data_IF_165317950380
#
_entry.id   IF_165317950380
#
_cell.length_a   1.000
_cell.length_b   1.000
_cell.length_c   1.000
_cell.angle_alpha   90.00
_cell.angle_beta   90.00
_cell.angle_gamma   90.00
#
_symmetry.space_group_name_H-M   'P 1'
#
loop_
_entity.id
_entity.type
_entity.pdbx_description
1 polymer ?
#
# COMPACT_ATOMS: atom_id res chain seq x y z
N UNK A 1 -40.69 11.73 7.87
CA UNK A 1 -39.75 13.01 8.45
C UNK A 1 -38.26 12.10 8.32
N UNK A 2 -37.88 13.09 7.10
CA UNK A 2 -36.27 12.27 6.65
C UNK A 2 -35.36 12.51 7.23
N UNK A 3 -34.39 11.55 7.20
CA UNK A 3 -33.02 11.23 7.83
C UNK A 3 -32.27 12.84 7.78
N UNK A 4 -32.19 13.19 8.81
CA UNK A 4 -30.95 14.27 8.30
C UNK A 4 -29.61 14.01 7.64
N UNK A 5 -29.56 14.39 6.55
CA UNK A 5 -28.38 14.44 5.79
C UNK A 5 -27.11 14.96 6.23
N UNK A 6 -26.34 14.30 6.54
CA UNK A 6 -24.78 13.73 7.53
C UNK A 6 -23.95 14.93 6.31
N UNK A 7 -23.59 16.01 6.66
CA UNK A 7 -22.53 16.84 5.86
C UNK A 7 -21.55 17.59 6.47
N UNK A 8 -20.78 18.45 6.18
CA UNK A 8 -19.65 18.91 6.84
C UNK A 8 -19.87 20.72 6.57
N UNK A 9 -19.90 21.34 7.27
CA UNK A 9 -19.40 22.68 7.22
C UNK A 9 -18.42 23.28 7.10
N UNK A 10 -17.80 23.63 6.20
CA UNK A 10 -16.45 24.48 6.41
C UNK A 10 -16.75 25.71 6.98
N UNK A 11 -16.03 25.78 7.86
CA UNK A 11 -15.90 26.93 8.62
C UNK A 11 -15.60 28.10 7.94
N UNK A 12 -15.69 29.71 8.10
CA UNK A 12 -15.31 30.53 6.91
C UNK A 12 -14.01 31.36 7.25
N UNK A 13 -12.89 30.08 8.60
CA UNK A 13 -11.47 30.52 8.86
C UNK A 13 -10.91 29.74 8.30
N UNK A 14 -11.51 28.77 7.58
CA UNK A 14 -10.58 27.38 7.34
C UNK A 14 -9.46 27.95 6.37
N UNK A 15 -8.06 27.45 6.09
CA UNK A 15 -7.59 27.67 5.49
C UNK A 15 -7.84 27.14 4.13
N UNK A 16 -7.49 28.40 3.01
CA UNK A 16 -8.09 28.46 1.62
C UNK A 16 -6.42 28.47 0.77
N UNK A 17 -5.63 28.27 1.66
CA UNK A 17 -4.13 28.38 0.93
C UNK A 17 -3.52 26.95 0.46
N UNK A 18 -2.64 26.58 0.23
CA UNK A 18 -1.55 25.28 0.05
C UNK A 18 -0.80 25.78 0.88
N UNK A 19 -0.14 24.98 1.96
CA UNK A 19 0.57 25.31 2.59
C UNK A 19 2.00 24.41 2.78
N UNK A 20 2.74 24.37 1.31
CA UNK A 20 3.42 23.68 0.74
C UNK A 20 4.71 23.46 1.89
N UNK A 21 5.58 23.86 2.37
CA UNK A 21 5.93 24.15 3.36
C UNK A 21 6.31 24.08 4.68
N UNK A 22 4.76 23.96 5.34
CA UNK A 22 4.39 23.34 6.61
C UNK A 22 4.33 22.17 6.18
N UNK A 23 3.44 21.42 4.99
CA UNK A 23 3.52 20.07 4.97
C UNK A 23 4.42 19.66 4.89
N UNK A 24 5.60 20.03 3.94
CA UNK A 24 7.13 19.23 4.04
C UNK A 24 7.64 19.34 5.58
N UNK A 25 7.82 20.09 6.30
CA UNK A 25 8.77 20.04 7.68
C UNK A 25 7.58 19.28 8.67
N UNK A 26 6.28 19.05 8.66
CA UNK A 26 5.44 18.30 9.45
C UNK A 26 6.00 16.55 8.90
N UNK A 27 6.11 16.25 7.95
CA UNK A 27 6.62 15.10 7.33
C UNK A 27 8.07 14.89 7.68
N UNK A 28 8.88 15.90 7.46
CA UNK A 28 10.14 15.71 7.49
C UNK A 28 10.83 15.56 9.58
N UNK A 29 9.55 16.46 9.95
CA UNK A 29 9.55 16.43 11.53
C UNK A 29 9.10 14.68 12.01
N UNK A 30 8.32 14.23 11.62
CA UNK A 30 7.77 13.00 11.90
C UNK A 30 8.68 11.42 12.10
N UNK A 31 9.35 11.89 11.47
CA UNK A 31 10.54 10.28 11.22
C UNK A 31 11.71 10.89 12.22
N UNK A 32 11.49 11.86 12.96
CA UNK A 32 12.57 12.61 13.99
C UNK A 32 12.14 12.15 15.28
N UNK A 33 10.87 11.81 15.57
CA UNK A 33 10.21 12.13 16.95
C UNK A 33 10.10 10.21 17.16
N UNK A 34 11.05 9.73 17.34
CA UNK A 34 11.33 7.99 17.75
C UNK A 34 10.39 7.35 18.96
N UNK A 35 10.41 8.21 19.99
CA UNK A 35 10.35 8.06 21.46
C UNK A 35 8.66 8.18 22.06
N UNK A 36 8.07 8.45 20.42
CA UNK A 36 6.29 8.78 20.19
C UNK A 36 5.55 7.74 20.82
N UNK A 37 4.65 7.88 21.68
CA UNK A 37 3.89 6.20 22.06
C UNK A 37 3.09 5.97 20.81
N UNK A 38 2.66 7.15 19.78
CA UNK A 38 1.86 6.70 18.37
C UNK A 38 2.94 6.43 17.36
N UNK A 39 3.75 6.36 17.59
CA UNK A 39 4.92 5.51 16.63
C UNK A 39 4.65 4.08 16.84
N UNK A 40 4.91 3.56 18.38
CA UNK A 40 4.46 2.50 18.96
C UNK A 40 3.01 1.62 18.29
N UNK A 41 2.24 2.49 18.56
CA UNK A 41 0.85 1.93 18.29
C UNK A 41 0.64 1.97 17.08
N UNK A 42 1.26 2.45 15.79
CA UNK A 42 1.06 3.07 14.81
C UNK A 42 1.76 1.51 14.06
N UNK A 43 2.96 0.69 14.72
CA UNK A 43 3.91 -0.45 14.02
C UNK A 43 3.90 -1.15 12.82
N UNK A 44 2.75 -1.50 13.66
CA UNK A 44 1.91 -2.61 12.46
C UNK A 44 1.45 -1.89 11.08
N UNK A 45 1.56 -0.68 10.64
CA UNK A 45 1.13 0.06 9.16
C UNK A 45 2.62 0.51 9.03
N UNK A 46 3.79 1.02 9.75
CA UNK A 46 5.02 1.21 9.45
C UNK A 46 5.96 1.76 8.30
N UNK A 47 5.37 0.48 7.66
CA UNK A 47 6.09 0.22 5.89
C UNK A 47 4.91 1.06 5.35
N UNK A 48 3.80 0.91 5.36
CA UNK A 48 2.60 2.08 4.47
C UNK A 48 2.54 3.48 5.03
N UNK A 49 2.95 3.49 6.43
CA UNK A 49 3.67 5.13 7.13
C UNK A 49 4.44 5.36 6.05
N UNK A 50 5.68 4.79 5.43
CA UNK A 50 6.76 5.39 4.97
C UNK A 50 6.26 5.91 3.51
N UNK A 51 5.74 4.77 2.60
CA UNK A 51 5.55 4.80 1.72
C UNK A 51 4.66 6.21 1.28
N UNK A 52 3.63 6.19 2.29
CA UNK A 52 2.57 7.77 2.16
C UNK A 52 3.72 8.72 2.28
N UNK A 53 4.83 9.11 3.29
CA UNK A 53 5.71 10.00 4.04
C UNK A 53 6.30 10.38 2.80
N UNK A 54 7.36 9.39 2.32
CA UNK A 54 7.90 9.61 0.69
C UNK A 54 7.70 9.95 -0.20
N UNK A 55 6.31 9.09 -0.38
CA UNK A 55 5.55 9.68 -2.24
C UNK A 55 4.76 10.89 -1.78
N UNK A 56 4.64 11.61 -0.49
CA UNK A 56 3.99 13.27 -0.21
C UNK A 56 5.35 13.75 -0.68
N UNK A 57 6.48 13.63 -0.46
CA UNK A 57 7.72 14.67 0.14
C UNK A 57 8.14 14.75 -1.71
N UNK A 58 8.38 13.34 -2.56
CA UNK A 58 8.62 13.89 -3.71
C UNK A 58 7.72 14.53 -4.80
N UNK A 59 6.32 14.27 -4.48
CA UNK A 59 5.01 15.05 -4.76
C UNK A 59 5.65 16.17 -4.74
N UNK A 60 6.14 17.06 -3.59
CA UNK A 60 6.64 18.12 -3.45
C UNK A 60 7.78 18.62 -3.60
N UNK A 61 8.48 17.64 -4.23
CA UNK A 61 9.98 17.93 -5.10
C UNK A 61 10.96 17.63 -3.57
N UNK A 62 10.93 17.46 -2.52
CA UNK A 62 11.27 17.35 -1.32
C UNK A 62 11.68 15.87 -0.62
N UNK A 63 12.18 14.83 -1.27
CA UNK A 63 12.53 13.57 -1.00
C UNK A 63 14.04 13.65 -0.57
N UNK A 64 14.72 14.77 -0.96
CA UNK A 64 15.91 14.61 -0.21
C UNK A 64 16.41 15.06 1.05
N UNK A 65 14.85 15.38 1.90
CA UNK A 65 14.75 15.46 3.38
C UNK A 65 14.97 14.34 3.78
N UNK A 66 14.93 13.51 3.24
CA UNK A 66 14.67 12.07 4.11
C UNK A 66 15.49 11.12 4.03
N UNK A 67 15.59 10.31 5.03
CA UNK A 67 17.13 9.42 5.26
C UNK A 67 16.90 8.18 4.59
N UNK A 68 17.47 8.22 3.08
CA UNK A 68 17.32 7.15 2.38
C UNK A 68 18.04 5.92 2.34
N UNK A 69 19.19 6.19 3.06
CA UNK A 69 19.96 4.81 3.69
C UNK A 69 19.03 4.14 4.50
N UNK A 70 18.30 4.55 6.09
CA UNK A 70 17.81 3.78 6.95
C UNK A 70 16.68 3.11 6.26
N UNK A 71 16.02 4.19 5.91
CA UNK A 71 14.64 3.09 5.43
C UNK A 71 15.35 1.97 4.38
N UNK A 72 16.36 2.37 3.07
CA UNK A 72 16.72 1.02 2.42
C UNK A 72 16.90 -0.43 3.65
N UNK A 73 17.75 0.57 4.55
CA UNK A 73 18.23 -1.03 5.92
C UNK A 73 17.16 -1.53 6.47
N UNK A 74 15.72 -0.43 6.71
CA UNK A 74 14.37 -0.95 7.56
C UNK A 74 13.91 -1.76 6.45
N UNK A 75 13.65 -1.08 4.92
CA UNK A 75 12.96 -2.35 3.98
C UNK A 75 13.21 -3.85 3.87
N UNK A 76 14.83 -3.66 3.48
CA UNK A 76 15.67 -5.12 3.46
C UNK A 76 15.39 -5.99 4.93
N UNK A 77 15.55 -5.02 5.90
CA UNK A 77 15.28 -5.83 7.07
C UNK A 77 13.70 -6.69 7.42
N UNK A 78 12.85 -6.33 6.96
CA UNK A 78 11.29 -6.53 6.69
C UNK A 78 11.02 -7.89 5.96
N UNK A 79 11.89 -7.99 4.80
CA UNK A 79 12.06 -9.06 4.06
C UNK A 79 11.95 -10.98 4.52
N UNK A 80 10.92 -11.38 4.22
CA UNK A 80 11.32 -12.26 5.09
C UNK A 80 11.34 -13.69 3.55
N UNK A 81 11.97 -14.82 5.02
CA UNK A 81 12.60 -16.00 3.83
C UNK A 81 11.64 -16.43 2.53
N UNK A 82 10.60 -16.27 2.99
CA UNK A 82 9.48 -16.78 2.04
C UNK A 82 9.15 -15.61 0.78
N UNK A 83 9.87 -14.66 0.69
CA UNK A 83 10.18 -13.12 -0.12
C UNK A 83 9.25 -12.49 0.11
N UNK A 84 8.06 -12.46 0.89
CA UNK A 84 7.10 -11.38 1.87
C UNK A 84 7.43 -10.26 2.25
N UNK A 85 7.08 -9.60 2.33
CA UNK A 85 7.78 -8.15 3.51
C UNK A 85 6.81 -7.45 4.30
N UNK A 86 6.91 -7.51 5.59
CA UNK A 86 6.52 -6.99 6.55
C UNK A 86 6.09 -5.75 6.82
N UNK A 87 4.60 -5.03 7.52
CA UNK A 87 5.01 -3.82 7.99
C UNK A 87 6.13 -3.38 8.56
N UNK A 88 6.86 -4.02 9.61
CA UNK A 88 7.78 -3.52 10.56
C UNK A 88 8.76 -4.77 10.77
N UNK A 89 10.29 -5.10 11.29
CA UNK A 89 10.82 -5.83 11.72
C UNK A 89 9.92 -6.58 13.12
N UNK A 90 10.09 -8.04 12.69
CA UNK A 90 9.15 -9.38 13.34
C UNK A 90 7.75 -9.11 13.43
N UNK A 91 7.31 -8.60 12.61
CA UNK A 91 5.88 -8.55 12.12
C UNK A 91 5.51 -9.70 10.45
N UNK A 92 4.53 -10.07 10.53
CA UNK A 92 4.36 -11.14 9.79
C UNK A 92 4.40 -10.26 8.33
N UNK A 93 4.80 -11.32 6.94
CA UNK A 93 5.07 -10.78 5.91
C UNK A 93 3.45 -10.16 5.02
N UNK A 94 2.70 -9.68 4.02
CA UNK A 94 1.40 -9.02 3.62
C UNK A 94 1.62 -8.65 2.45
N UNK A 95 1.09 -8.70 1.32
CA UNK A 95 0.92 -8.30 -0.05
C UNK A 95 0.87 -6.68 0.34
N UNK A 96 0.48 -6.01 0.99
CA UNK A 96 0.27 -4.57 1.50
C UNK A 96 1.34 -4.01 1.78
N UNK A 97 1.95 -4.70 2.15
CA UNK A 97 3.77 -4.14 2.82
C UNK A 97 4.70 -4.35 1.79
N UNK A 98 4.57 -5.38 0.85
CA UNK A 98 5.09 -6.01 -0.56
C UNK A 98 5.18 -4.87 -1.08
N UNK A 99 3.62 -4.26 -1.66
CA UNK A 99 3.48 -3.39 -2.38
C UNK A 99 4.27 -1.87 -1.90
N UNK A 100 3.73 -1.78 -0.89
CA UNK A 100 4.48 -0.55 -0.17
C UNK A 100 5.87 -0.58 -0.20
N UNK A 101 6.79 -1.50 0.12
CA UNK A 101 8.03 -1.25 -0.10
C UNK A 101 8.68 -1.02 -1.38
N UNK A 102 8.05 -2.30 -2.69
CA UNK A 102 8.38 -1.91 -3.83
C UNK A 102 8.09 -0.47 -4.01
N UNK A 103 6.63 -0.37 -3.60
CA UNK A 103 6.99 1.38 -4.05
C UNK A 103 8.15 2.51 -3.97
N UNK A 104 8.00 2.54 -2.21
CA UNK A 104 9.32 3.19 -1.94
C UNK A 104 10.75 2.82 -2.60
N UNK A 105 10.78 2.01 -3.09
CA UNK A 105 12.00 1.19 -3.79
C UNK A 105 12.10 1.54 -5.65
N UNK A 106 11.26 1.62 -5.75
CA UNK A 106 11.15 2.36 -6.83
C UNK A 106 11.25 3.65 -7.04
N UNK A 107 10.67 4.63 -6.13
CA UNK A 107 11.06 6.14 -5.80
C UNK A 107 12.39 6.86 -5.49
N UNK A 108 13.23 5.38 -5.24
CA UNK A 108 14.69 5.27 -4.73
C UNK A 108 15.69 4.85 -5.89
N UNK A 109 14.63 4.31 -7.03
CA UNK A 109 15.36 3.33 -8.23
C UNK A 109 16.23 2.57 -7.55
N UNK A 110 16.32 1.90 -6.60
CA UNK A 110 17.12 0.91 -5.24
C UNK A 110 16.27 -0.68 -5.22
N UNK A 111 15.39 -0.60 -6.47
CA UNK A 111 14.62 -2.44 -6.33
C UNK A 111 15.70 -3.77 -5.67
N UNK A 112 17.20 -3.73 -5.80
CA UNK A 112 17.98 -4.76 -5.88
C UNK A 112 18.28 -4.81 -4.41
N UNK A 113 17.72 -3.50 -3.47
CA UNK A 113 17.82 -3.92 -2.46
C UNK A 113 17.14 -5.84 -1.04
N UNK A 114 16.79 -5.63 -2.11
CA UNK A 114 15.14 -6.71 -2.02
C UNK A 114 15.26 -8.14 -2.64
N UNK A 115 15.39 -9.23 -2.36
CA UNK A 115 15.18 -10.34 -3.50
C UNK A 115 13.78 -10.58 -4.14
N UNK A 116 13.92 -10.10 -5.53
CA UNK A 116 12.95 -9.60 -6.23
C UNK A 116 12.65 -11.30 -6.60
N UNK A 117 13.56 -11.82 -6.68
CA UNK A 117 12.88 -13.74 -7.62
C UNK A 117 11.81 -14.18 -6.31
N UNK A 118 12.25 -13.79 -4.90
CA UNK A 118 11.34 -14.41 -3.85
C UNK A 118 9.87 -13.64 -3.85
N UNK A 119 10.18 -12.06 -3.78
CA UNK A 119 8.73 -11.18 -4.06
C UNK A 119 7.89 -11.94 -5.29
N UNK A 120 8.03 -12.26 -6.22
CA UNK A 120 7.37 -12.53 -7.27
C UNK A 120 7.15 -13.82 -7.01
N UNK A 121 7.64 -14.70 -6.25
CA UNK A 121 7.56 -16.65 -5.76
C UNK A 121 6.58 -16.18 -4.72
N UNK A 122 6.64 -15.29 -4.03
CA UNK A 122 5.25 -14.59 -2.98
C UNK A 122 4.18 -14.37 -3.39
N UNK A 123 4.47 -13.09 -4.42
CA UNK A 123 2.58 -12.81 -4.95
C UNK A 123 2.15 -14.10 -5.46
N UNK A 124 2.83 -14.70 -6.51
CA UNK A 124 2.36 -16.09 -7.09
C UNK A 124 1.72 -16.94 -6.12
N UNK A 125 2.11 -17.48 -4.84
CA UNK A 125 2.05 -17.93 -4.33
C UNK A 125 0.89 -17.98 -3.34
N UNK A 126 0.10 -16.50 -3.15
CA UNK A 126 -0.94 -15.97 -2.79
C UNK A 126 -2.47 -15.89 -3.79
N UNK A 127 -1.57 -16.47 -5.37
CA UNK A 127 -2.84 -16.21 -6.13
C UNK A 127 -3.91 -17.80 -6.25
N UNK A 128 -5.23 -17.36 -5.92
CA UNK A 128 -6.36 -18.92 -5.89
C UNK A 128 -6.66 -19.18 -7.27
N UNK A 129 -7.06 -20.60 -6.59
CA UNK A 129 -7.66 -21.33 -8.45
C UNK A 129 -8.81 -20.69 -9.68
N UNK A 130 -9.79 -19.86 -8.90
CA UNK A 130 -10.21 -18.47 -8.96
C UNK A 130 -9.93 -17.28 -9.63
N UNK A 131 -8.91 -17.05 -9.33
CA UNK A 131 -7.60 -15.85 -9.79
C UNK A 131 -7.97 -14.76 -9.14
N UNK A 132 -8.69 -15.15 -7.54
CA UNK A 132 -8.19 -14.24 -6.76
C UNK A 132 -6.98 -13.87 -5.61
N UNK A 133 -6.67 -13.41 -4.99
CA UNK A 133 -5.66 -13.11 -4.66
C UNK A 133 -5.67 -13.14 -2.84
N UNK A 134 -5.02 -13.88 -1.82
CA UNK A 134 -5.06 -13.55 -0.38
C UNK A 134 -4.07 -12.63 0.14
N UNK A 135 -4.12 -12.14 1.03
CA UNK A 135 -3.50 -10.85 1.93
C UNK A 135 -2.01 -11.68 2.32
N UNK A 136 -2.13 -12.45 2.69
CA UNK A 136 -1.13 -13.64 3.59
C UNK A 136 -1.73 -15.14 3.57
N UNK A 137 -0.48 -16.09 4.08
CA UNK A 137 -0.81 -17.24 4.17
C UNK A 137 -2.42 -17.87 4.52
N UNK A 138 -2.86 -16.86 5.22
CA UNK A 138 -4.34 -17.47 6.27
C UNK A 138 -5.46 -17.10 5.50
N UNK A 139 -5.39 -16.60 4.45
CA UNK A 139 -6.52 -16.84 3.35
C UNK A 139 -7.55 -15.62 3.37
N UNK A 140 -7.29 -14.60 3.75
CA UNK A 140 -8.36 -13.70 3.59
C UNK A 140 -8.54 -12.94 1.96
N UNK A 141 -9.27 -13.07 1.17
CA UNK A 141 -9.90 -12.54 0.12
C UNK A 141 -10.25 -11.28 -0.35
N UNK A 142 -9.91 -10.64 -0.79
CA UNK A 142 -10.13 -9.19 -0.68
C UNK A 142 -9.45 -8.24 -1.92
N UNK A 143 -10.31 -7.85 -3.06
CA UNK A 143 -9.76 -7.01 -4.34
C UNK A 143 -8.83 -6.31 -4.51
N UNK A 144 -8.33 -5.49 -3.20
CA UNK A 144 -7.04 -4.64 -2.72
C UNK A 144 -6.39 -5.79 -3.13
N UNK A 145 -6.24 -7.00 -3.10
CA UNK A 145 -4.71 -8.12 -2.91
C UNK A 145 -4.83 -8.29 -4.23
N UNK A 146 -5.77 -7.94 -4.93
CA UNK A 146 -5.41 -8.36 -6.48
C UNK A 146 -4.50 -7.11 -7.23
N UNK A 147 -4.93 -5.56 -6.60
CA UNK A 147 -3.98 -4.47 -7.05
C UNK A 147 -2.92 -4.74 -6.46
N UNK A 148 -2.66 -5.29 -5.08
CA UNK A 148 -1.27 -5.57 -4.59
C UNK A 148 -0.34 -6.60 -5.57
N UNK A 149 -1.31 -7.05 -5.99
CA UNK A 149 -0.09 -7.87 -6.69
C UNK A 149 0.02 -7.67 -7.76
N UNK A 150 -0.64 -7.60 -8.52
CA UNK A 150 -0.84 -6.70 -9.91
C UNK A 150 0.01 -5.51 -10.05
N UNK A 151 0.12 -4.51 -9.18
CA UNK A 151 1.01 -3.24 -9.38
C UNK A 151 2.40 -3.69 -8.83
N UNK A 152 2.45 -4.73 -7.41
CA UNK A 152 3.82 -5.13 -7.48
C UNK A 152 4.82 -5.82 -8.09
N UNK A 153 3.96 -6.38 -9.14
CA UNK A 153 4.65 -7.23 -9.90
C UNK A 153 4.47 -6.52 -11.46
N UNK A 154 3.91 -4.88 -11.44
CA UNK A 154 3.95 -4.45 -12.66
C UNK A 154 5.21 -3.28 -12.42
N UNK A 155 5.30 -3.55 -11.31
CA UNK A 155 6.44 -2.47 -10.88
C UNK A 155 7.89 -3.06 -10.88
N UNK A 156 7.79 -4.29 -11.02
CA UNK A 156 9.20 -5.24 -11.16
C UNK A 156 9.01 -5.43 -12.47
N UNK A 157 8.22 -5.68 -13.36
CA UNK A 157 7.97 -6.05 -14.94
C UNK A 157 7.79 -7.44 -14.88
N UNK A 158 7.46 -7.95 -14.21
CA UNK A 158 7.03 -9.39 -13.63
C UNK A 158 5.44 -9.68 -14.01
N UNK A 159 4.51 -8.95 -14.49
CA UNK A 159 3.27 -9.33 -14.46
C UNK A 159 2.92 -10.54 -15.32
N UNK A 160 3.31 -11.00 -15.68
CA UNK A 160 3.51 -12.54 -16.50
C UNK A 160 3.16 -13.32 -16.16
N UNK A 161 3.97 -13.53 -14.58
CA UNK A 161 4.58 -14.56 -13.31
C UNK A 161 3.13 -15.11 -12.98
N UNK A 162 1.73 -14.74 -13.36
CA UNK A 162 0.33 -15.13 -12.31
C UNK A 162 -0.47 -15.39 -13.78
N UNK A 163 -1.21 -16.10 -12.93
CA UNK A 163 -2.58 -16.16 -14.40
C UNK A 163 -3.25 -14.36 -14.29
N UNK A 164 -3.35 -13.88 -15.52
CA UNK A 164 -3.54 -12.34 -15.73
C UNK A 164 -5.47 -12.70 -15.86
N UNK A 165 -5.55 -13.27 -16.68
CA UNK A 165 -6.90 -13.86 -17.32
C UNK A 165 -7.71 -14.10 -16.09
N UNK A 166 -7.38 -14.94 -15.17
CA UNK A 166 -7.78 -15.44 -14.17
C UNK A 166 -8.15 -14.03 -12.78
N UNK A 167 -7.17 -13.23 -12.74
CA UNK A 167 -7.72 -11.99 -12.06
C UNK A 167 -8.12 -11.01 -12.62
N UNK A 168 -8.47 -10.88 -13.93
CA UNK A 168 -9.19 -10.05 -14.53
C UNK A 168 -10.22 -10.80 -14.53
N UNK A 169 -10.96 -12.13 -14.95
CA UNK A 169 -12.06 -12.50 -14.07
C UNK A 169 -12.47 -12.69 -13.00
N UNK A 170 -11.85 -12.53 -11.86
CA UNK A 170 -11.83 -12.43 -10.28
C UNK A 170 -12.52 -11.05 -10.43
N UNK A 171 -11.83 -9.77 -10.68
CA UNK A 171 -11.53 -8.49 -10.33
C UNK A 171 -13.07 -8.37 -11.23
N UNK A 172 -13.70 -8.50 -12.49
CA UNK A 172 -14.80 -8.55 -12.94
C UNK A 172 -15.98 -8.72 -12.81
N UNK A 173 -16.06 -10.47 -11.21
CA UNK A 173 -17.17 -10.47 -10.80
C UNK A 173 -17.70 -10.13 -9.56
N UNK A 174 -16.66 -9.07 -9.43
CA UNK A 174 -16.80 -8.16 -8.04
C UNK A 174 -17.55 -6.75 -8.76
N UNK A 175 -17.74 -6.29 -9.42
CA UNK A 175 -18.47 -5.24 -10.31
C UNK A 175 -19.95 -5.45 -9.69
N UNK A 176 -20.98 -4.83 -9.25
CA UNK A 176 -22.18 -4.43 -8.96
C UNK A 176 -22.69 -3.84 -9.67
N UNK A 177 -24.35 -3.71 -9.51
CA UNK A 177 -25.14 -2.94 -10.82
C UNK A 177 -25.02 -1.61 -10.59
N UNK A 178 -24.41 -1.23 -9.70
CA UNK A 178 -23.84 0.97 -9.65
C UNK A 178 -22.86 0.72 -10.95
N UNK A 179 -22.58 -0.19 -11.15
CA UNK A 179 -20.96 -0.26 -11.79
C UNK A 179 -19.53 -0.20 -11.15
N UNK A 180 -20.12 0.03 -9.57
CA UNK A 180 -18.42 0.22 -8.54
C UNK A 180 -18.52 -1.38 -8.17
N UNK A 181 -17.09 -1.08 -7.63
CA UNK A 181 -17.05 -2.81 -7.07
C UNK A 181 -16.44 -2.93 -5.29
N UNK A 182 -17.12 -3.69 -4.98
CA UNK A 182 -16.84 -4.66 -3.78
C UNK A 182 -15.44 -5.37 -3.30
N UNK A 183 -15.43 -5.90 -1.93
CA UNK A 183 -13.92 -6.36 -2.05
C UNK A 183 -14.36 -8.24 -2.27
N UNK A 184 -15.40 -8.81 -2.45
CA UNK A 184 -15.49 -10.01 -3.20
C UNK A 184 -16.76 -9.88 -4.04
N UNK A 185 -16.95 -10.73 -4.36
CA UNK A 185 -18.41 -10.83 -5.36
C UNK A 185 -19.67 -10.80 -4.72
N UNK A 186 -20.53 -9.88 -4.79
CA UNK A 186 -21.55 -8.89 -3.92
C UNK A 186 -21.41 -8.62 -2.81
N UNK A 187 -20.15 -7.97 -2.19
CA UNK A 187 -19.86 -6.78 -1.62
C UNK A 187 -20.86 -5.59 -1.85
N UNK A 188 -20.67 -4.75 -1.20
CA UNK A 188 -21.35 -3.29 -1.62
C UNK A 188 -20.13 -2.68 -2.41
N UNK A 189 -20.42 -1.64 -3.00
CA UNK A 189 -19.52 -0.66 -3.87
C UNK A 189 -18.88 0.31 -2.85
N UNK A 190 -17.37 0.36 -2.75
CA UNK A 190 -16.67 0.90 -2.09
C UNK A 190 -15.74 1.70 -2.85
N UNK A 191 -15.29 3.04 -2.04
CA UNK A 191 -14.42 4.03 -3.12
C UNK A 191 -13.34 3.13 -3.20
N UNK A 192 -12.62 2.71 -2.09
CA UNK A 192 -11.91 1.86 -2.05
C UNK A 192 -11.27 0.56 -2.69
N UNK A 193 -12.43 0.06 -3.29
CA UNK A 193 -12.34 -1.04 -4.44
C UNK A 193 -12.31 -0.43 -5.81
N UNK A 194 -12.88 1.07 -6.18
CA UNK A 194 -13.13 1.19 -7.50
C UNK A 194 -11.71 1.81 -8.17
N UNK A 195 -11.18 2.64 -7.11
CA UNK A 195 -9.89 2.97 -7.19
C UNK A 195 -8.52 2.52 -7.55
N UNK A 196 -8.49 1.00 -7.39
CA UNK A 196 -7.23 0.19 -7.20
C UNK A 196 -7.43 -0.43 -8.52
#
# INVERSE_FOLDING_TARGET
MGTPQKDVVIKSDAPDTLLLEKHADYIASYGSKKDDYEYCMSEYLRMSGIYWGLTVMDLMGQLHRMNREEILTFIKSCQHECGGISASIGHDPHLLYTLSAVQILTLYDSINVIDINKVVEYVQSLQKEDGSFAGDIWGEIDTRFSFCAVATLALLGKLDAINVEKAIEFVLSCMNFDGGFGCRPGSESHAGQVIH
#
